data_IF_259437106408
#
_entry.id   IF_259437106408
#
_cell.length_a   1.000
_cell.length_b   1.000
_cell.length_c   1.000
_cell.angle_alpha   90.00
_cell.angle_beta   90.00
_cell.angle_gamma   90.00
#
_symmetry.space_group_name_H-M   'P 1'
#
loop_
_entity.id
_entity.type
_entity.pdbx_description
1 polymer ?
#
# COMPACT_ATOMS: atom_id res chain seq x y z
N UNK A 1 -26.18 -9.74 8.48
CA UNK A 1 -26.52 -8.45 9.13
C UNK A 1 -25.29 -8.32 9.51
N UNK A 2 -24.72 -6.93 9.04
CA UNK A 2 -24.55 -5.54 8.98
C UNK A 2 -23.26 -5.22 9.75
N UNK A 3 -22.52 -4.93 9.69
CA UNK A 3 -21.60 -4.01 10.06
C UNK A 3 -19.72 -4.63 10.35
N UNK A 4 -19.06 -4.27 9.44
CA UNK A 4 -17.55 -4.10 8.89
C UNK A 4 -17.06 -3.52 8.26
N UNK A 5 -17.18 -2.00 8.07
CA UNK A 5 -16.74 -0.90 7.48
C UNK A 5 -15.76 0.21 8.12
N UNK A 6 -16.04 0.35 9.69
CA UNK A 6 -15.48 1.21 10.09
C UNK A 6 -13.97 1.39 10.97
N UNK A 7 -13.49 0.42 10.43
CA UNK A 7 -11.97 0.23 11.43
C UNK A 7 -10.70 1.00 10.14
N UNK A 8 -10.93 1.04 9.05
CA UNK A 8 -10.35 1.58 7.72
C UNK A 8 -9.92 3.08 8.33
N UNK A 9 -10.72 3.62 8.17
CA UNK A 9 -10.91 5.12 8.50
C UNK A 9 -9.74 5.54 9.22
N UNK A 10 -9.73 4.95 10.72
CA UNK A 10 -8.87 5.52 11.45
C UNK A 10 -7.11 5.57 11.01
N UNK A 11 -6.96 4.80 10.10
CA UNK A 11 -5.40 4.93 10.08
C UNK A 11 -5.30 5.43 8.75
N UNK A 12 -6.30 6.83 7.77
CA UNK A 12 -5.91 7.33 7.22
C UNK A 12 -5.93 8.96 7.59
N UNK A 13 -6.42 9.31 8.82
CA UNK A 13 -6.93 10.23 9.50
C UNK A 13 -5.68 10.47 10.38
N UNK A 14 -4.55 9.95 10.71
CA UNK A 14 -3.56 10.08 11.42
C UNK A 14 -2.33 10.99 10.81
N UNK A 15 -2.23 10.78 9.34
CA UNK A 15 -1.39 11.82 8.17
C UNK A 15 -1.28 13.21 7.98
N UNK A 16 -2.70 13.85 8.28
CA UNK A 16 -2.93 14.73 7.55
C UNK A 16 -3.12 16.26 8.22
N UNK A 17 -2.25 16.34 9.61
CA UNK A 17 -2.40 17.01 10.38
C UNK A 17 -0.92 18.00 10.28
N UNK A 18 -0.19 17.74 9.57
CA UNK A 18 1.02 18.51 9.29
C UNK A 18 1.68 18.82 7.99
N UNK A 19 1.73 19.98 7.73
CA UNK A 19 2.71 20.43 7.01
C UNK A 19 2.22 22.07 6.67
N UNK A 20 3.19 23.37 6.97
CA UNK A 20 2.97 24.54 6.26
C UNK A 20 3.99 24.42 5.53
N UNK A 21 3.42 25.29 4.17
CA UNK A 21 4.40 26.26 3.26
C UNK A 21 6.00 26.03 3.43
N UNK A 22 6.05 25.36 2.46
CA UNK A 22 7.47 24.69 1.59
C UNK A 22 7.35 25.94 0.48
N UNK A 23 8.82 26.36 -0.05
CA UNK A 23 9.37 26.77 -1.19
C UNK A 23 9.34 26.54 -2.45
N UNK A 24 8.83 26.65 -3.49
CA UNK A 24 8.79 25.89 -5.17
C UNK A 24 10.32 25.69 -4.97
N UNK A 25 10.68 24.27 -4.94
CA UNK A 25 12.67 24.07 -5.07
C UNK A 25 12.35 23.72 -6.51
N UNK A 26 13.18 23.68 -7.69
CA UNK A 26 13.03 23.15 -8.97
C UNK A 26 13.63 21.63 -8.90
N UNK A 27 12.92 20.55 -9.37
CA UNK A 27 12.91 19.50 -9.16
C UNK A 27 14.09 18.44 -9.85
N UNK A 28 14.75 19.18 -10.64
CA UNK A 28 15.90 18.60 -11.00
C UNK A 28 17.29 18.67 -9.86
N UNK A 29 16.86 19.23 -8.90
CA UNK A 29 17.67 18.90 -7.46
C UNK A 29 17.59 18.16 -6.61
N UNK A 30 15.85 18.13 -6.28
CA UNK A 30 14.52 17.35 -5.76
C UNK A 30 15.31 15.80 -5.73
N UNK A 31 14.92 15.32 -7.18
CA UNK A 31 14.82 14.23 -7.76
C UNK A 31 16.54 13.49 -7.72
N UNK A 32 17.43 14.27 -7.46
CA UNK A 32 18.86 13.82 -7.36
C UNK A 32 19.30 13.44 -5.77
N UNK A 33 18.42 14.31 -5.48
CA UNK A 33 18.44 14.10 -4.15
C UNK A 33 17.70 12.91 -3.36
N UNK A 34 16.90 12.54 -3.97
CA UNK A 34 15.49 11.38 -3.50
C UNK A 34 15.07 10.68 -4.31
N UNK A 35 15.70 9.44 -5.02
CA UNK A 35 15.35 9.04 -6.12
C UNK A 35 14.18 7.95 -5.68
N UNK A 36 14.06 7.83 -4.74
CA UNK A 36 12.60 7.14 -4.35
C UNK A 36 11.37 7.69 -4.51
N UNK A 37 11.15 9.40 -4.59
CA UNK A 37 10.23 9.75 -4.91
C UNK A 37 10.25 9.84 -6.50
N UNK A 38 11.19 10.22 -7.13
CA UNK A 38 11.19 10.01 -8.69
C UNK A 38 10.45 8.40 -9.21
N UNK A 39 10.95 7.51 -8.68
CA UNK A 39 10.34 6.04 -8.72
C UNK A 39 8.51 6.38 -8.42
N UNK A 40 8.37 6.10 -7.28
CA UNK A 40 7.39 6.44 -6.62
C UNK A 40 6.13 7.25 -7.21
N UNK A 41 6.80 8.41 -8.03
CA UNK A 41 5.71 9.46 -8.71
C UNK A 41 5.53 8.33 -9.82
N UNK A 42 6.25 8.20 -11.11
CA UNK A 42 6.38 7.08 -11.93
C UNK A 42 5.16 6.16 -11.77
N UNK A 43 5.25 5.09 -10.55
CA UNK A 43 4.29 4.12 -10.64
C UNK A 43 2.81 4.63 -10.18
N UNK A 44 2.97 6.09 -9.24
CA UNK A 44 1.58 6.22 -9.24
C UNK A 44 1.15 6.83 -10.33
N UNK A 45 1.82 7.97 -11.32
CA UNK A 45 0.72 7.42 -12.72
C UNK A 45 0.57 6.48 -13.64
N UNK A 46 1.55 5.21 -13.08
CA UNK A 46 1.03 4.46 -13.95
C UNK A 46 -0.44 3.87 -13.64
N UNK A 47 -0.20 3.61 -12.22
CA UNK A 47 -1.51 2.96 -11.62
C UNK A 47 -2.52 4.22 -11.61
N UNK A 48 -2.45 5.54 -11.83
CA UNK A 48 -3.48 6.64 -12.92
C UNK A 48 -4.13 6.42 -13.90
N UNK A 49 -3.07 6.11 -14.43
CA UNK A 49 -3.23 5.79 -16.10
C UNK A 49 -4.06 4.33 -16.39
N UNK A 50 -3.62 3.36 -15.67
CA UNK A 50 -4.32 1.97 -15.43
C UNK A 50 -6.26 2.48 -15.18
N UNK A 51 -5.90 3.18 -14.72
CA UNK A 51 -7.42 3.68 -13.78
C UNK A 51 -8.34 4.18 -14.75
N UNK A 52 -7.78 5.31 -15.64
CA UNK A 52 -8.15 5.89 -17.01
C UNK A 52 -8.55 5.31 -18.17
N UNK A 53 -7.78 3.88 -18.25
CA UNK A 53 -8.55 2.64 -19.21
C UNK A 53 -9.58 2.36 -18.39
N UNK A 54 -9.49 1.89 -17.21
CA UNK A 54 -11.34 1.75 -16.97
C UNK A 54 -12.36 3.00 -16.43
N UNK A 55 -12.01 3.90 -16.93
CA UNK A 55 -12.80 4.75 -15.88
C UNK A 55 -13.28 5.78 -16.82
N UNK A 56 -14.11 6.65 -17.67
CA UNK A 56 -13.78 7.82 -18.00
C UNK A 56 -14.50 9.30 -16.89
N UNK A 57 -14.35 9.23 -15.41
CA UNK A 57 -14.28 9.83 -14.51
C UNK A 57 -13.76 11.19 -15.00
N UNK A 58 -14.19 12.51 -14.36
CA UNK A 58 -13.42 13.52 -14.82
C UNK A 58 -12.55 14.09 -13.59
N UNK A 59 -12.50 13.06 -12.83
CA UNK A 59 -11.84 13.21 -11.52
C UNK A 59 -10.44 12.59 -11.67
N UNK A 60 -10.52 11.11 -12.48
CA UNK A 60 -9.42 10.52 -13.25
C UNK A 60 -8.02 11.37 -14.07
N UNK A 61 -8.91 12.30 -14.73
CA UNK A 61 -8.28 13.39 -15.34
C UNK A 61 -7.83 14.62 -14.80
N UNK A 62 -8.51 14.94 -13.78
CA UNK A 62 -7.59 15.73 -12.89
C UNK A 62 -6.38 15.57 -12.05
N UNK A 63 -6.94 13.75 -11.92
CA UNK A 63 -5.43 13.16 -10.52
C UNK A 63 -4.25 13.50 -11.95
N UNK A 64 -4.51 13.05 -13.31
CA UNK A 64 -3.06 13.02 -14.18
C UNK A 64 -3.05 14.13 -13.90
N UNK A 65 -3.83 15.03 -14.15
CA UNK A 65 -3.25 16.92 -14.50
C UNK A 65 -2.17 17.14 -13.32
N UNK A 66 -2.84 17.00 -12.14
CA UNK A 66 -2.53 17.55 -10.75
C UNK A 66 -1.25 16.23 -10.67
N UNK A 67 -0.97 15.02 -11.19
CA UNK A 67 0.66 14.80 -11.08
C UNK A 67 1.34 14.66 -11.78
N UNK A 68 0.72 15.01 -13.46
CA UNK A 68 1.74 15.97 -14.62
C UNK A 68 2.58 17.28 -13.62
N UNK A 69 1.92 18.12 -12.89
CA UNK A 69 2.03 19.38 -12.57
C UNK A 69 2.97 18.51 -11.55
N UNK A 70 2.93 17.82 -10.48
CA UNK A 70 4.30 17.28 -9.79
C UNK A 70 5.35 16.62 -10.40
N UNK A 71 5.07 16.53 -11.43
CA UNK A 71 6.25 15.76 -12.19
C UNK A 71 7.22 16.84 -12.82
N UNK A 72 6.62 18.06 -13.26
CA UNK A 72 7.42 18.94 -13.83
C UNK A 72 7.88 20.24 -12.51
N UNK A 73 7.40 19.78 -11.42
CA UNK A 73 8.31 20.20 -9.91
C UNK A 73 7.32 21.25 -9.64
N UNK A 74 6.05 21.64 -9.97
CA UNK A 74 5.26 22.71 -9.26
C UNK A 74 4.63 21.46 -8.10
N UNK A 75 4.87 22.00 -7.19
CA UNK A 75 4.66 21.63 -5.54
C UNK A 75 4.09 20.23 -5.32
N UNK A 76 5.27 19.56 -5.46
CA UNK A 76 4.81 17.98 -5.60
C UNK A 76 3.71 17.76 -4.22
N UNK A 77 4.00 18.36 -3.23
CA UNK A 77 3.00 18.18 -2.13
C UNK A 77 1.63 17.91 -2.61
N UNK A 78 1.61 19.31 -2.97
CA UNK A 78 -0.04 19.88 -3.64
C UNK A 78 -0.27 19.15 -4.74
N UNK A 79 0.13 18.77 -5.65
CA UNK A 79 0.23 17.68 -6.55
C UNK A 79 -0.55 16.22 -5.94
N UNK A 80 0.43 15.18 -4.93
CA UNK A 80 -0.21 14.43 -4.64
C UNK A 80 -1.41 14.55 -3.49
N UNK A 81 -1.69 15.72 -3.29
CA UNK A 81 -3.00 15.85 -2.39
C UNK A 81 -4.08 16.26 -3.47
N UNK A 82 -3.84 16.52 -4.44
CA UNK A 82 -5.20 17.25 -5.73
C UNK A 82 -5.20 15.55 -5.88
N UNK A 83 -4.04 15.09 -6.40
CA UNK A 83 -4.92 13.44 -7.07
C UNK A 83 -5.43 12.78 -6.14
N UNK A 84 -5.01 12.90 -4.90
CA UNK A 84 -5.67 12.00 -3.83
C UNK A 84 -6.88 12.22 -3.47
N UNK A 85 -7.32 13.63 -3.34
CA UNK A 85 -8.75 14.45 -3.41
C UNK A 85 -9.32 14.32 -4.85
N UNK A 86 -8.86 13.92 -5.53
CA UNK A 86 -9.62 13.61 -6.66
C UNK A 86 -10.04 12.40 -7.06
N UNK A 87 -9.20 10.91 -7.30
CA UNK A 87 -9.81 9.80 -6.92
C UNK A 87 -10.34 9.57 -6.23
N UNK A 88 -10.40 10.25 -4.59
CA UNK A 88 -11.65 10.16 -3.04
C UNK A 88 -12.86 9.94 -3.28
N UNK A 89 -12.85 11.19 -4.66
CA UNK A 89 -14.48 11.70 -5.39
C UNK A 89 -14.93 10.99 -6.04
N UNK A 90 -14.41 9.90 -6.92
CA UNK A 90 -14.80 8.77 -7.74
C UNK A 90 -15.80 7.68 -6.79
N UNK A 91 -17.40 8.00 -7.35
CA UNK A 91 -17.80 6.93 -6.53
C UNK A 91 -18.56 6.25 -7.84
N UNK A 92 -18.29 4.88 -7.79
CA UNK A 92 -18.69 3.98 -8.87
C UNK A 92 -19.25 2.65 -7.95
N UNK A 93 -19.86 2.36 -9.34
CA UNK A 93 -20.78 0.86 -8.83
C UNK A 93 -20.12 -0.06 -9.36
N UNK A 94 -18.88 -0.28 -10.57
CA UNK A 94 -18.34 -1.26 -10.93
C UNK A 94 -17.44 -1.49 -9.73
N UNK A 95 -17.02 -2.68 -9.21
CA UNK A 95 -15.70 -3.35 -8.50
C UNK A 95 -14.65 -3.10 -8.21
N UNK A 96 -14.37 -3.02 -10.30
CA UNK A 96 -12.94 -3.70 -10.92
C UNK A 96 -12.68 -1.75 -10.78
N UNK A 97 -13.37 -0.73 -11.06
CA UNK A 97 -13.13 0.60 -10.71
C UNK A 97 -12.98 0.74 -9.07
N UNK A 98 -13.79 0.09 -8.48
CA UNK A 98 -13.49 0.62 -6.54
C UNK A 98 -11.72 0.36 -6.52
N UNK A 99 -11.48 -1.26 -6.98
CA UNK A 99 -10.59 -1.51 -6.38
C UNK A 99 -9.03 -1.31 -7.61
N UNK A 100 -9.23 -0.17 -8.50
CA UNK A 100 -8.48 0.21 -9.57
C UNK A 100 -8.17 1.58 -8.57
N UNK A 101 -9.49 2.76 -8.35
CA UNK A 101 -9.10 3.90 -7.12
C UNK A 101 -8.48 3.03 -5.99
N UNK A 102 -8.70 2.07 -5.55
CA UNK A 102 -8.21 2.14 -4.06
C UNK A 102 -6.47 1.86 -4.09
N UNK A 103 -6.25 0.96 -5.09
CA UNK A 103 -4.57 0.77 -5.55
C UNK A 103 -3.94 1.76 -6.03
N UNK A 104 -4.42 3.01 -6.68
CA UNK A 104 -3.84 4.09 -7.28
C UNK A 104 -4.15 5.20 -5.76
N UNK A 105 -4.72 5.16 -4.75
CA UNK A 105 -5.07 5.64 -3.83
C UNK A 105 -3.90 5.48 -2.97
N UNK A 106 -3.08 3.98 -2.41
CA UNK A 106 -2.53 2.92 -1.77
C UNK A 106 -0.86 3.45 -2.86
N UNK A 107 -0.73 4.20 -3.99
CA UNK A 107 0.22 4.06 -4.62
C UNK A 107 0.51 5.58 -3.98
N UNK A 108 -0.46 6.87 -4.16
CA UNK A 108 -0.22 7.89 -4.08
C UNK A 108 0.34 8.05 -2.56
N UNK A 109 -0.26 7.27 -1.81
CA UNK A 109 0.01 7.64 -0.26
C UNK A 109 1.64 7.03 0.49
N UNK A 110 1.72 6.01 -0.77
CA UNK A 110 3.40 5.62 -0.58
C UNK A 110 4.13 6.92 -1.40
N UNK A 111 3.81 7.41 -2.29
CA UNK A 111 5.16 8.47 -2.88
C UNK A 111 4.53 9.61 -1.94
N UNK A 112 3.44 10.35 -0.77
CA UNK A 112 3.03 11.22 -0.07
C UNK A 112 4.06 10.81 0.85
N UNK A 113 4.30 9.75 1.41
CA UNK A 113 5.28 9.39 2.70
C UNK A 113 7.00 9.48 2.43
N UNK A 114 6.68 8.99 0.74
CA UNK A 114 8.60 9.20 0.52
C UNK A 114 8.95 10.82 0.23
N UNK A 115 7.58 11.53 -0.59
CA UNK A 115 8.44 13.07 -0.09
C UNK A 115 8.41 13.58 0.83
N UNK A 116 7.59 13.19 1.55
CA UNK A 116 7.89 13.67 3.78
C UNK A 116 9.18 13.24 4.05
N UNK A 117 9.41 12.07 3.77
CA UNK A 117 10.86 11.53 4.10
C UNK A 117 11.86 12.45 3.31
N UNK A 118 11.82 12.96 2.11
CA UNK A 118 12.85 13.45 1.61
C UNK A 118 12.91 15.12 2.36
N UNK A 119 11.43 15.37 2.27
CA UNK A 119 11.55 16.75 3.04
C UNK A 119 11.49 16.95 4.39
N UNK A 120 12.19 15.86 5.25
CA UNK A 120 11.85 15.66 6.25
C UNK A 120 13.63 15.41 6.74
N UNK A 121 14.21 15.03 5.76
CA UNK A 121 15.79 15.16 5.69
C UNK A 121 16.17 15.79 5.68
N UNK A 122 15.52 16.70 4.72
CA UNK A 122 16.51 17.75 4.58
C UNK A 122 16.13 19.11 5.67
N UNK A 123 15.56 18.74 6.90
CA UNK A 123 15.21 19.99 7.43
C UNK A 123 16.08 19.37 8.69
N UNK A 124 15.86 18.16 9.10
CA UNK A 124 16.69 17.68 10.58
C UNK A 124 17.97 17.11 10.20
N UNK A 125 19.14 17.32 11.04
CA UNK A 125 20.33 16.89 11.27
C UNK A 125 20.46 16.09 11.44
N UNK A 126 20.28 14.62 10.53
CA UNK A 126 20.30 13.39 10.60
C UNK A 126 21.40 12.63 11.31
N UNK A 127 21.64 12.91 12.68
CA UNK A 127 22.11 12.97 13.41
C UNK A 127 21.59 11.09 14.02
N UNK A 128 22.25 9.94 13.05
CA UNK A 128 22.43 8.52 13.28
C UNK A 128 20.38 8.03 13.66
N UNK A 129 19.63 8.54 13.75
CA UNK A 129 18.40 8.06 13.95
C UNK A 129 18.62 6.58 13.17
N UNK A 130 18.16 5.36 13.21
CA UNK A 130 18.56 4.20 12.22
C UNK A 130 17.32 3.65 11.48
N UNK A 131 16.75 5.47 10.57
CA UNK A 131 16.78 5.19 9.38
C UNK A 131 17.32 4.24 8.42
N UNK A 132 16.92 2.75 8.19
CA UNK A 132 18.08 2.36 7.46
C UNK A 132 18.01 3.22 6.24
N UNK A 133 18.64 1.83 5.36
CA UNK A 133 19.05 1.99 3.70
C UNK A 133 17.86 2.78 3.25
N UNK A 134 17.40 3.43 2.23
CA UNK A 134 16.47 4.26 1.75
C UNK A 134 15.82 2.55 0.89
N UNK A 135 16.36 1.95 0.65
CA UNK A 135 15.68 0.39 -0.18
C UNK A 135 15.37 -0.65 1.05
N UNK A 136 15.33 -0.14 2.16
CA UNK A 136 15.31 -0.82 3.30
C UNK A 136 13.45 -0.26 3.47
N UNK A 137 13.02 1.23 3.91
CA UNK A 137 11.76 1.40 4.13
C UNK A 137 11.74 1.48 2.86
N UNK A 138 11.86 1.42 1.75
CA UNK A 138 10.91 0.64 0.32
C UNK A 138 10.17 -0.75 0.75
N UNK A 139 11.39 -2.04 1.06
CA UNK A 139 10.90 -2.73 0.67
C UNK A 139 9.70 -2.90 2.05
N UNK A 140 9.54 -2.65 3.73
CA UNK A 140 9.08 -1.96 4.26
C UNK A 140 7.54 -1.47 3.59
N UNK A 141 7.55 -0.84 3.26
CA UNK A 141 6.19 0.30 2.70
C UNK A 141 5.48 -0.81 1.67
N UNK A 142 6.57 -1.61 0.76
CA UNK A 142 6.07 -2.26 -0.18
C UNK A 142 5.22 -3.48 0.56
N UNK A 143 5.91 -4.12 1.12
CA UNK A 143 5.31 -5.35 2.57
C UNK A 143 3.89 -4.78 3.23
N UNK A 144 3.71 -3.42 3.45
CA UNK A 144 2.39 -3.11 4.13
C UNK A 144 1.57 -2.84 2.90
N UNK A 145 2.07 -2.46 2.05
CA UNK A 145 1.15 -2.34 0.44
C UNK A 145 0.60 -3.30 -0.02
N UNK A 146 1.43 -4.22 -0.33
CA UNK A 146 1.43 -5.80 -0.79
C UNK A 146 0.18 -6.38 0.14
N UNK A 147 0.71 -6.50 1.28
CA UNK A 147 -0.10 -7.03 2.49
C UNK A 147 -1.30 -6.54 2.12
N UNK A 148 -1.83 -5.14 2.18
CA UNK A 148 -2.96 -4.76 1.87
C UNK A 148 -3.98 -5.19 1.07
N UNK A 149 -3.24 -4.99 -0.06
CA UNK A 149 -3.46 -5.44 -1.42
C UNK A 149 -4.43 -7.36 -1.76
N UNK A 150 -3.65 -7.80 -1.01
CA UNK A 150 -3.44 -9.19 -0.71
C UNK A 150 -4.72 -9.50 0.11
N UNK A 151 -5.33 -8.63 0.97
CA UNK A 151 -6.29 -8.41 2.21
C UNK A 151 -7.30 -8.64 1.54
N UNK A 152 -7.66 -7.63 0.60
CA UNK A 152 -8.59 -6.83 -0.01
C UNK A 152 -9.09 -7.97 -1.23
N UNK A 153 -8.39 -8.59 -2.12
CA UNK A 153 -8.57 -10.06 -2.67
C UNK A 153 -8.91 -10.96 -2.08
N UNK A 154 -8.59 -11.41 -0.56
CA UNK A 154 -8.97 -12.39 0.47
C UNK A 154 -10.16 -11.92 0.84
N UNK A 155 -10.92 -10.81 0.98
CA UNK A 155 -12.38 -10.44 0.93
C UNK A 155 -13.25 -10.67 0.16
N UNK A 156 -12.85 -10.28 -1.21
CA UNK A 156 -13.12 -10.68 -2.79
C UNK A 156 -13.36 -12.32 -2.86
N UNK A 157 -12.18 -12.65 -2.73
CA UNK A 157 -12.86 -14.80 -2.70
C UNK A 157 -13.89 -14.60 -1.76
N UNK A 158 -13.97 -14.43 -0.44
CA UNK A 158 -15.06 -14.82 0.36
C UNK A 158 -16.13 -14.29 -0.06
N UNK A 159 -16.52 -13.48 -1.06
CA UNK A 159 -17.76 -12.38 -1.17
C UNK A 159 -18.21 -13.30 -2.21
N UNK A 160 -17.15 -13.67 -3.21
CA UNK A 160 -17.04 -14.98 -4.66
C UNK A 160 -17.60 -15.68 -4.08
N UNK A 161 -17.33 -16.84 -2.91
CA UNK A 161 -17.39 -17.89 -2.92
C UNK A 161 -19.41 -18.50 -2.78
N UNK A 162 -20.01 -17.19 -2.59
CA UNK A 162 -21.26 -17.60 -2.23
C UNK A 162 -21.99 -18.85 -1.28
N UNK A 163 -22.27 -19.52 -1.97
CA UNK A 163 -22.75 -21.53 -1.01
C UNK A 163 -21.45 -22.30 -1.32
N UNK A 164 -20.29 -21.86 -1.70
CA UNK A 164 -18.78 -22.70 -1.39
C UNK A 164 -18.46 -22.77 0.10
N UNK A 165 -18.69 -23.37 1.25
CA UNK A 165 -18.94 -23.63 2.18
C UNK A 165 -16.65 -23.93 2.24
N UNK A 166 -16.27 -24.67 1.35
CA UNK A 166 -14.56 -24.75 1.46
C UNK A 166 -13.80 -23.80 0.70
N UNK A 167 -14.37 -22.90 0.08
CA UNK A 167 -14.03 -22.27 -0.32
C UNK A 167 -13.69 -20.68 0.97
N UNK A 168 -14.81 -20.27 1.03
CA UNK A 168 -15.34 -19.15 2.27
C UNK A 168 -14.81 -19.44 3.28
N UNK A 169 -14.10 -21.28 3.89
CA UNK A 169 -13.53 -21.36 4.84
C UNK A 169 -12.67 -21.21 4.71
N UNK A 170 -11.62 -21.26 3.68
CA UNK A 170 -10.00 -21.14 3.19
C UNK A 170 -9.74 -19.17 2.90
N UNK A 171 -10.61 -19.09 2.80
CA UNK A 171 -10.58 -17.82 2.41
C UNK A 171 -10.84 -16.56 3.76
N UNK A 172 -11.56 -17.24 5.20
CA UNK A 172 -11.43 -16.90 6.18
C UNK A 172 -10.42 -17.42 7.11
N UNK A 173 -9.43 -18.92 6.28
CA UNK A 173 -8.44 -18.99 7.11
C UNK A 173 -7.28 -17.81 6.82
N UNK A 174 -7.32 -17.49 5.53
CA UNK A 174 -6.44 -16.46 4.61
C UNK A 174 -6.18 -15.33 5.44
N UNK A 175 -7.37 -14.98 5.87
CA UNK A 175 -7.72 -14.20 6.42
C UNK A 175 -7.20 -13.93 7.77
N UNK A 176 -7.22 -14.78 8.80
CA UNK A 176 -6.94 -14.69 10.05
C UNK A 176 -4.99 -15.03 10.08
N UNK A 177 -4.70 -15.26 9.03
CA UNK A 177 -3.63 -15.95 9.00
C UNK A 177 -3.22 -14.24 8.39
N UNK A 178 -3.38 -13.70 7.88
CA UNK A 178 -2.77 -12.02 6.87
C UNK A 178 -3.62 -11.02 8.32
N UNK A 179 -4.17 -11.29 9.11
CA UNK A 179 -4.39 -10.60 10.54
C UNK A 179 -3.31 -10.48 11.34
N UNK A 180 -2.90 -12.24 11.84
CA UNK A 180 -1.85 -12.11 12.45
C UNK A 180 -0.64 -12.01 11.81
N UNK A 181 0.07 -11.69 10.93
CA UNK A 181 0.96 -10.78 10.22
C UNK A 181 1.03 -9.34 10.54
N UNK A 182 -0.27 -8.84 10.02
CA UNK A 182 -0.58 -7.41 10.34
C UNK A 182 -0.16 -7.25 12.44
N UNK A 183 -0.38 -8.15 12.77
CA UNK A 183 -0.25 -7.92 14.72
C UNK A 183 1.36 -7.57 14.46
N UNK A 184 1.96 -8.59 14.15
CA UNK A 184 3.47 -9.15 13.70
C UNK A 184 4.18 -7.45 13.41
N UNK A 185 3.37 -7.14 12.42
CA UNK A 185 4.25 -5.77 12.14
C UNK A 185 3.93 -4.56 12.93
N UNK A 186 2.30 -4.93 13.83
CA UNK A 186 2.52 -3.59 14.81
C UNK A 186 3.09 -3.88 15.78
N UNK A 187 3.65 -5.00 16.31
CA UNK A 187 5.06 -5.17 17.05
C UNK A 187 6.59 -4.84 17.04
N UNK A 188 6.66 -4.91 15.56
CA UNK A 188 7.82 -4.60 14.79
C UNK A 188 7.92 -3.12 14.93
N UNK A 189 6.75 -2.25 14.49
CA UNK A 189 6.85 -0.82 14.27
C UNK A 189 6.64 -0.32 15.83
N UNK A 190 6.22 -0.89 16.81
CA UNK A 190 5.93 -0.18 18.32
C UNK A 190 7.38 -0.83 18.55
N UNK A 191 8.02 -1.62 18.42
CA UNK A 191 9.45 -2.03 19.36
C UNK A 191 10.36 -0.68 17.98
N UNK A 192 10.43 -0.66 17.21
CA UNK A 192 11.27 0.52 16.22
C UNK A 192 11.00 1.39 16.83
N UNK A 193 10.19 2.54 17.08
CA UNK A 193 9.15 3.31 17.15
C UNK A 193 9.95 3.57 18.88
N UNK A 194 10.11 2.98 19.83
CA UNK A 194 11.14 3.20 21.13
C UNK A 194 12.40 2.79 20.67
N UNK A 195 13.09 2.33 19.69
CA UNK A 195 14.34 2.41 19.46
C UNK A 195 15.32 0.73 19.82
N UNK A 196 14.06 0.22 20.27
CA UNK A 196 14.12 -1.49 20.38
C UNK A 196 14.57 -1.85 18.81
N UNK A 197 15.11 -3.04 19.15
CA UNK A 197 15.19 -4.05 17.83
C UNK A 197 13.71 -4.55 17.68
N UNK A 198 13.76 -5.02 16.64
CA UNK A 198 12.44 -5.34 15.90
C UNK A 198 12.39 -7.19 16.76
N UNK A 199 11.39 -7.44 17.76
CA UNK A 199 11.31 -8.79 18.13
C UNK A 199 11.19 -9.85 17.08
N UNK A 200 12.30 -11.11 17.41
CA UNK A 200 12.16 -12.49 16.76
C UNK A 200 11.05 -12.87 16.46
N UNK A 201 9.96 -13.02 17.62
CA UNK A 201 8.77 -13.81 17.62
C UNK A 201 7.85 -13.11 16.63
N UNK A 202 8.24 -11.44 17.17
CA UNK A 202 7.38 -10.82 15.58
C UNK A 202 7.03 -11.00 14.61
N UNK A 203 8.51 -10.86 14.09
CA UNK A 203 9.43 -11.46 12.82
C UNK A 203 8.68 -13.17 12.38
N UNK A 204 9.03 -13.62 13.18
CA UNK A 204 8.48 -15.08 13.29
C UNK A 204 6.68 -14.99 12.40
N UNK A 205 6.51 -14.32 13.37
CA UNK A 205 4.89 -14.27 13.36
C UNK A 205 4.77 -13.88 12.16
N UNK A 206 4.80 -12.58 11.46
CA UNK A 206 5.03 -12.02 9.98
C UNK A 206 5.21 -13.48 9.03
N UNK A 207 6.25 -13.54 9.36
CA UNK A 207 6.35 -14.95 8.21
C UNK A 207 5.87 -15.94 8.31
N UNK A 208 5.43 -16.44 9.65
CA UNK A 208 4.22 -17.69 9.51
C UNK A 208 2.89 -16.98 8.88
N UNK A 209 2.32 -16.21 9.55
CA UNK A 209 0.50 -15.46 8.88
C UNK A 209 0.96 -15.80 7.62
N UNK A 210 1.94 -15.26 7.04
CA UNK A 210 1.93 -14.69 5.00
C UNK A 210 2.06 -16.38 4.76
N UNK A 211 2.71 -17.01 4.84
CA UNK A 211 2.85 -18.67 5.25
C UNK A 211 1.79 -19.61 5.05
N UNK A 212 1.18 -19.45 6.09
CA UNK A 212 -0.25 -20.11 6.46
C UNK A 212 -1.56 -19.31 5.54
N UNK A 213 -1.16 -17.96 5.19
CA UNK A 213 -2.46 -17.26 3.99
C UNK A 213 -2.07 -17.98 3.30
N UNK A 214 -0.99 -18.46 2.20
CA UNK A 214 -0.32 -18.51 1.31
C UNK A 214 -0.78 -20.18 1.08
N UNK A 215 -0.74 -21.50 2.09
CA UNK A 215 -1.84 -22.26 2.50
C UNK A 215 -2.38 -22.38 2.11
N UNK A 216 -3.40 -21.69 3.13
CA UNK A 216 -5.10 -21.27 2.97
C UNK A 216 -5.38 -20.86 1.10
N UNK A 217 -4.71 -20.06 0.76
CA UNK A 217 -5.27 -19.90 -0.69
C UNK A 217 -4.70 -21.08 -2.05
N UNK A 218 -3.60 -21.73 -1.40
CA UNK A 218 -3.13 -23.22 -2.57
C UNK A 218 -4.25 -23.86 -2.21
N UNK A 219 -4.83 -24.08 -1.15
CA UNK A 219 -6.32 -25.02 -1.27
C UNK A 219 -7.13 -24.85 -1.17
N UNK A 220 -7.70 -23.43 -2.23
CA UNK A 220 -9.15 -23.25 -3.10
C UNK A 220 -9.19 -23.83 -3.87
N UNK A 221 -9.71 -24.58 -4.52
CA UNK A 221 -10.49 -25.57 -6.38
C UNK A 221 -11.61 -24.89 -6.21
N UNK A 222 -11.54 -23.70 -7.16
CA UNK A 222 -13.25 -23.36 -7.61
C UNK A 222 -13.19 -24.18 -9.58
N UNK A 223 -14.40 -23.89 -9.58
CA UNK A 223 -14.30 -23.53 -11.01
C UNK A 223 -15.07 -22.32 -11.46
N UNK A 224 -15.76 -21.44 -10.11
CA UNK A 224 -16.24 -20.13 -10.54
C UNK A 224 -15.17 -19.54 -11.25
N UNK A 225 -15.76 -18.34 -12.35
CA UNK A 225 -14.55 -17.45 -12.77
C UNK A 225 -14.26 -16.40 -12.14
N UNK A 226 -15.33 -15.51 -11.06
CA UNK A 226 -14.92 -15.06 -10.18
C UNK A 226 -14.28 -14.92 -9.03
N UNK A 227 -14.42 -16.19 -8.60
CA UNK A 227 -13.26 -17.00 -7.33
C UNK A 227 -12.22 -17.18 -8.12
N UNK A 228 -11.87 -17.85 -9.04
CA UNK A 228 -10.58 -18.10 -10.12
C UNK A 228 -9.74 -16.76 -9.90
N UNK A 229 -10.82 -15.65 -10.39
CA UNK A 229 -9.82 -14.43 -10.45
C UNK A 229 -9.41 -14.07 -9.25
N UNK A 230 -10.08 -13.90 -8.39
CA UNK A 230 -9.76 -13.18 -7.58
C UNK A 230 -8.45 -14.24 -6.13
N UNK A 231 -8.71 -15.40 -6.93
CA UNK A 231 -7.68 -16.08 -6.04
C UNK A 231 -6.32 -15.68 -6.87
N UNK A 232 -5.96 -15.65 -8.03
CA UNK A 232 -4.96 -15.47 -8.66
C UNK A 232 -4.33 -13.92 -8.55
N UNK A 233 -5.53 -13.15 -8.16
CA UNK A 233 -4.69 -11.46 -7.55
C UNK A 233 -4.13 -11.87 -6.05
N UNK A 234 -4.67 -12.87 -5.19
CA UNK A 234 -4.58 -13.01 -3.86
C UNK A 234 -3.60 -13.19 -4.02
N UNK A 235 -2.64 -14.66 -4.89
CA UNK A 235 -1.81 -15.10 -4.36
C UNK A 235 -0.85 -14.07 -5.30
N UNK A 236 -0.89 -13.36 -6.51
CA UNK A 236 0.30 -12.81 -6.94
C UNK A 236 0.54 -11.56 -5.82
N UNK A 237 -0.56 -10.99 -5.25
CA UNK A 237 -0.21 -9.80 -4.30
C UNK A 237 0.54 -10.74 -3.14
N UNK A 238 0.43 -11.54 -2.55
CA UNK A 238 0.67 -12.32 -1.40
C UNK A 238 2.49 -13.03 -1.71
N UNK A 239 2.50 -13.50 -2.91
CA UNK A 239 3.32 -13.29 -3.36
C UNK A 239 5.22 -12.33 -3.49
N UNK A 240 4.50 -11.29 -3.60
CA UNK A 240 4.70 -9.87 -3.98
C UNK A 240 5.07 -9.46 -2.15
N UNK A 241 3.91 -9.51 -1.77
CA UNK A 241 4.51 -9.38 -0.14
C UNK A 241 5.51 -10.23 0.38
N UNK A 242 5.53 -11.22 0.24
CA UNK A 242 6.45 -12.58 0.68
C UNK A 242 8.01 -11.71 0.33
N UNK A 243 8.26 -11.50 -0.81
CA UNK A 243 9.38 -10.88 -1.55
C UNK A 243 10.10 -9.49 -1.07
N UNK A 244 9.18 -8.71 -0.84
CA UNK A 244 9.11 -7.47 0.27
C UNK A 244 9.70 -7.95 1.00
N UNK A 245 8.86 -8.60 2.04
CA UNK A 245 9.55 -9.50 3.18
C UNK A 245 11.16 -9.67 3.61
N UNK A 246 11.27 -10.84 2.26
CA UNK A 246 12.36 -11.37 2.38
C UNK A 246 13.59 -10.07 1.70
N UNK A 247 13.15 -8.62 0.58
CA UNK A 247 14.02 -7.89 1.10
C UNK A 247 14.57 -6.79 2.40
N UNK A 248 13.13 -6.88 2.91
CA UNK A 248 13.73 -5.86 4.40
C UNK A 248 14.53 -6.56 4.92
N UNK A 249 14.66 -8.22 5.47
CA UNK A 249 15.36 -9.19 5.92
C UNK A 249 17.00 -8.75 5.01
N UNK A 250 17.03 -9.02 3.94
CA UNK A 250 18.68 -8.59 3.32
C UNK A 250 18.82 -7.46 3.77
N UNK A 251 18.08 -6.96 2.94
CA UNK A 251 18.29 -5.32 3.45
C UNK A 251 18.31 -4.29 4.81
N UNK A 252 17.56 -4.66 5.39
CA UNK A 252 17.01 -3.80 6.58
C UNK A 252 18.40 -4.07 7.92
N UNK A 253 19.37 -3.81 7.49
CA UNK A 253 20.23 -4.55 8.84
C UNK A 253 20.48 -3.27 9.72
#
# INVERSE_FOLDING_TARGET
MVYFTSSFKFLALVSAVFFLHANAVPLGRRQAECPGLALGLEHTVDAVNDLAALSNDPAVSQAQSALQNAQEGNDVGQGLKTASEALDSIESNDASVDSAVQDALDELATTQEAFDLCNGASKRNLTKRQIGNLQCNIARLQTVRNLGATTNSVDAIAGAAGSDAATASAASSASDSLASAQDGIGQIAQALLTGQQAPAAARDRVGQGLLDAKSALDGITSTDPKVTSALSDAQASLDKTIAAGQQVVSQCK
#
